data_IF_228737573679
#
_entry.id   IF_228737573679
#
_cell.length_a   1.000
_cell.length_b   1.000
_cell.length_c   1.000
_cell.angle_alpha   90.00
_cell.angle_beta   90.00
_cell.angle_gamma   90.00
#
_symmetry.space_group_name_H-M   'P 1'
#
loop_
_entity.id
_entity.type
_entity.pdbx_description
1 polymer ?
#
# COMPACT_ATOMS: atom_id res chain seq x y z
N UNK A 1 8.39 -2.09 -10.09
CA UNK A 1 8.94 -1.33 -8.36
C UNK A 1 8.97 -1.98 -7.59
N UNK A 2 8.26 -3.28 -7.28
CA UNK A 2 8.56 -4.65 -6.25
C UNK A 2 10.20 -4.61 -6.25
N UNK A 3 11.03 -4.68 -7.37
CA UNK A 3 12.90 -4.78 -7.00
C UNK A 3 13.43 -4.11 -6.57
N UNK A 4 12.72 -2.59 -7.02
CA UNK A 4 13.42 -1.53 -5.74
C UNK A 4 12.66 -1.21 -4.53
N UNK A 5 11.85 -1.97 -4.24
CA UNK A 5 11.16 -1.84 -2.94
C UNK A 5 12.29 -3.12 -1.99
N UNK A 6 12.55 -4.15 -2.67
CA UNK A 6 13.17 -5.10 -2.13
C UNK A 6 14.56 -4.42 -1.56
N UNK A 7 14.75 -3.87 -2.57
CA UNK A 7 16.57 -3.48 -2.43
C UNK A 7 16.55 -2.19 -1.51
N UNK A 8 15.57 -1.52 -1.20
CA UNK A 8 15.53 -0.45 -0.36
C UNK A 8 14.95 -1.32 1.22
N UNK A 9 14.34 -2.63 1.19
CA UNK A 9 13.88 -3.15 2.47
C UNK A 9 15.09 -3.89 2.88
N UNK A 10 16.01 -4.54 2.19
CA UNK A 10 16.96 -5.70 2.18
C UNK A 10 17.92 -4.46 3.33
N UNK A 11 18.33 -3.12 2.89
CA UNK A 11 19.04 -2.13 3.73
C UNK A 11 18.42 -1.89 5.20
N UNK A 12 17.08 -1.31 5.29
CA UNK A 12 15.91 -1.46 6.06
C UNK A 12 16.06 -2.21 7.21
N UNK A 13 16.17 -3.71 6.48
CA UNK A 13 16.41 -4.77 7.91
C UNK A 13 17.33 -5.58 8.08
N UNK A 14 18.86 -4.20 7.79
CA UNK A 14 19.81 -4.73 8.67
C UNK A 14 19.43 -4.02 10.44
N UNK A 15 20.23 -4.94 11.07
CA UNK A 15 20.45 -4.89 12.67
C UNK A 15 21.08 -3.37 13.03
N UNK A 16 21.58 -2.68 12.45
CA UNK A 16 22.25 -1.48 12.51
C UNK A 16 20.61 -0.17 12.62
N UNK A 17 20.02 -0.47 11.38
CA UNK A 17 18.74 0.59 12.23
C UNK A 17 17.97 0.04 13.19
N UNK A 18 17.14 0.66 13.98
CA UNK A 18 16.08 0.32 14.85
C UNK A 18 14.89 1.41 14.30
N UNK A 19 13.83 0.12 13.84
CA UNK A 19 12.45 1.02 13.43
C UNK A 19 11.38 0.21 13.06
N UNK A 20 9.87 0.65 13.89
CA UNK A 20 8.84 -0.63 13.99
C UNK A 20 7.94 -0.41 12.48
N UNK A 21 8.29 0.21 11.59
CA UNK A 21 7.26 0.57 10.63
C UNK A 21 8.16 1.05 9.71
N UNK A 22 7.97 1.40 8.16
CA UNK A 22 7.92 2.17 6.73
C UNK A 22 7.27 2.00 6.34
N UNK A 23 6.92 3.10 5.11
CA UNK A 23 6.35 3.56 4.37
C UNK A 23 6.89 3.44 3.01
N UNK A 24 6.05 3.31 1.99
CA UNK A 24 6.27 3.36 0.92
C UNK A 24 5.89 4.85 0.34
N UNK A 25 6.96 5.52 -0.31
CA UNK A 25 6.40 7.03 -0.74
C UNK A 25 6.82 7.17 -2.22
N UNK A 26 5.93 8.12 -3.01
CA UNK A 26 6.41 8.58 -3.84
C UNK A 26 7.12 10.24 -4.11
N UNK A 27 7.73 11.00 -5.00
CA UNK A 27 8.06 12.08 -5.35
C UNK A 27 6.90 13.22 -4.77
N UNK A 28 5.54 12.76 -5.51
CA UNK A 28 4.72 13.32 -5.23
C UNK A 28 3.76 13.52 -4.42
N UNK A 29 4.44 12.86 -3.41
CA UNK A 29 3.57 12.43 -1.76
C UNK A 29 3.81 13.38 -0.78
N UNK A 30 2.75 14.14 -0.07
CA UNK A 30 2.75 14.89 1.17
C UNK A 30 2.38 14.42 2.28
N UNK A 31 3.49 14.72 3.64
CA UNK A 31 3.01 14.18 4.84
C UNK A 31 1.61 15.20 5.26
N UNK A 32 0.34 14.37 5.99
CA UNK A 32 -0.79 14.95 6.00
C UNK A 32 -0.78 15.02 7.43
N UNK A 33 -0.38 14.01 8.48
CA UNK A 33 -0.05 13.69 10.14
C UNK A 33 0.85 14.08 10.16
N UNK A 34 1.47 14.93 11.57
CA UNK A 34 2.53 15.18 11.88
C UNK A 34 3.12 13.77 12.96
N UNK A 35 4.57 13.87 12.77
CA UNK A 35 5.29 12.31 13.31
C UNK A 35 4.37 12.42 14.98
N UNK A 36 3.90 12.89 15.79
CA UNK A 36 3.32 12.91 17.29
C UNK A 36 1.97 11.72 16.63
N UNK A 37 1.28 12.64 15.39
CA UNK A 37 0.15 11.81 15.28
C UNK A 37 0.17 10.57 14.16
N UNK A 38 1.21 10.15 13.07
CA UNK A 38 1.50 8.80 12.92
C UNK A 38 1.69 8.27 13.99
N UNK A 39 2.38 8.76 14.90
CA UNK A 39 3.41 7.48 16.29
C UNK A 39 2.11 6.86 17.42
N UNK A 40 0.73 7.61 17.29
CA UNK A 40 -0.28 7.49 17.92
C UNK A 40 -1.24 6.59 17.47
N UNK A 41 -1.20 6.99 15.86
CA UNK A 41 -2.16 5.86 14.99
C UNK A 41 -1.71 5.17 15.04
N UNK A 42 -0.40 4.43 14.89
CA UNK A 42 0.28 3.12 14.61
C UNK A 42 0.54 2.60 16.20
N UNK A 43 0.29 3.21 17.07
CA UNK A 43 -0.01 2.65 18.66
C UNK A 43 -1.23 1.61 18.39
N UNK A 44 -2.56 2.63 17.97
CA UNK A 44 -3.61 1.88 18.03
C UNK A 44 -3.99 0.75 17.16
N UNK A 45 -3.07 0.56 15.96
CA UNK A 45 -2.81 -0.34 15.12
C UNK A 45 -2.25 -1.08 15.32
N UNK A 46 -1.61 -1.50 16.32
CA UNK A 46 -0.20 -2.10 16.99
C UNK A 46 -0.07 -3.52 16.04
N UNK A 47 0.99 -2.92 15.40
CA UNK A 47 1.42 -3.48 14.40
C UNK A 47 0.52 -4.24 13.18
N UNK A 48 -0.89 -3.69 12.96
CA UNK A 48 -0.67 -4.21 11.38
C UNK A 48 -0.19 -3.52 10.49
N UNK A 49 0.15 -4.40 9.46
CA UNK A 49 0.67 -4.33 7.83
C UNK A 49 -0.86 -3.17 7.62
N UNK A 50 -0.71 -1.66 6.81
CA UNK A 50 -1.16 -1.56 5.98
C UNK A 50 -1.26 -1.52 4.33
N UNK A 51 -2.34 -2.27 3.35
CA UNK A 51 -2.35 -2.44 1.76
C UNK A 51 -3.81 -1.87 1.66
N UNK A 52 -4.12 -0.82 0.58
CA UNK A 52 -5.00 -1.30 0.09
C UNK A 52 -5.26 -2.37 -0.82
N UNK A 53 -6.63 -2.74 -1.40
CA UNK A 53 -7.02 -3.60 -1.54
C UNK A 53 -8.29 -3.07 -3.06
N UNK A 54 -8.11 -3.76 -3.99
CA UNK A 54 -9.25 -3.23 -5.14
C UNK A 54 -10.08 -4.48 -5.17
N UNK A 55 -11.49 -4.38 -4.79
CA UNK A 55 -12.13 -5.79 -5.49
C UNK A 55 -13.10 -6.03 -6.56
N UNK A 56 -13.11 -5.21 -7.82
CA UNK A 56 -13.51 -5.02 -8.68
C UNK A 56 -12.69 -5.58 -9.69
N UNK A 57 -11.50 -5.91 -9.52
CA UNK A 57 -10.61 -6.91 -10.79
C UNK A 57 -10.02 -7.97 -10.60
N UNK A 58 -11.22 -9.08 -10.28
CA UNK A 58 -11.42 -10.21 -10.20
C UNK A 58 -11.37 -10.97 -11.54
N UNK A 59 -11.40 -10.48 -12.32
CA UNK A 59 -11.36 -11.35 -13.70
C UNK A 59 -9.73 -10.66 -14.23
N UNK A 60 -9.30 -10.26 -13.86
CA UNK A 60 -7.39 -10.24 -14.28
C UNK A 60 -7.39 -10.56 -13.04
N UNK A 61 -7.57 -10.60 -11.99
CA UNK A 61 -6.92 -11.73 -11.22
C UNK A 61 -6.76 -13.39 -11.38
N UNK A 62 -7.63 -13.56 -11.60
CA UNK A 62 -8.38 -14.81 -12.26
C UNK A 62 -7.42 -15.17 -13.74
N UNK A 63 -7.38 -14.19 -14.56
CA UNK A 63 -6.24 -14.18 -15.81
C UNK A 63 -4.80 -14.56 -15.41
N UNK A 64 -4.37 -13.96 -14.45
CA UNK A 64 -3.01 -13.53 -14.11
C UNK A 64 -2.75 -15.08 -13.06
N UNK A 65 -4.05 -15.52 -12.12
CA UNK A 65 -3.72 -17.10 -11.45
C UNK A 65 -3.92 -18.13 -12.34
N UNK A 66 -4.58 -18.31 -14.05
CA UNK A 66 -4.10 -18.86 -14.73
C UNK A 66 -2.86 -19.43 -15.68
N UNK A 67 -2.37 -18.10 -15.69
CA UNK A 67 -0.67 -18.32 -16.24
C UNK A 67 0.26 -18.70 -15.41
N UNK A 68 0.39 -18.88 -14.21
CA UNK A 68 1.53 -18.79 -13.63
C UNK A 68 0.96 -19.81 -12.29
N UNK A 69 1.90 -20.91 -12.44
CA UNK A 69 1.58 -22.16 -10.92
C UNK A 69 2.18 -21.02 -9.52
N UNK A 70 1.21 -20.52 -8.72
CA UNK A 70 1.91 -20.11 -7.41
C UNK A 70 2.11 -20.85 -6.04
N UNK A 71 1.99 -22.05 -6.31
CA UNK A 71 2.05 -22.77 -5.57
C UNK A 71 3.52 -21.91 -4.88
N UNK A 72 3.79 -22.73 -3.68
CA UNK A 72 5.14 -22.35 -3.14
C UNK A 72 6.37 -22.88 -3.36
N UNK A 73 6.37 -24.44 -3.91
CA UNK A 73 7.40 -25.74 -4.78
C UNK A 73 7.88 -24.47 -5.88
N UNK A 74 6.70 -23.88 -6.83
CA UNK A 74 7.32 -23.71 -7.83
C UNK A 74 7.95 -22.18 -7.99
N UNK A 75 7.33 -21.15 -6.79
CA UNK A 75 7.82 -20.15 -6.59
C UNK A 75 8.96 -19.94 -6.01
N UNK A 76 9.66 -21.64 -5.14
CA UNK A 76 10.53 -21.62 -4.55
C UNK A 76 10.65 -20.66 -3.53
N UNK A 77 9.57 -20.56 -3.02
CA UNK A 77 9.28 -19.20 -2.30
C UNK A 77 10.27 -19.01 -0.89
N UNK A 78 10.61 -20.27 0.31
CA UNK A 78 11.11 -20.00 1.04
C UNK A 78 12.41 -20.35 0.61
N UNK A 79 13.82 -19.28 1.39
CA UNK A 79 14.71 -19.90 1.21
C UNK A 79 15.72 -20.84 1.69
N UNK A 80 14.71 -21.50 2.84
CA UNK A 80 15.56 -23.18 3.47
C UNK A 80 14.31 -23.83 2.83
N UNK A 81 15.03 -25.05 2.92
CA UNK A 81 13.81 -26.15 1.70
C UNK A 81 13.02 -26.61 2.41
N UNK A 82 12.82 -26.33 4.03
CA UNK A 82 11.62 -27.42 4.41
C UNK A 82 9.97 -26.74 4.34
N UNK A 83 10.06 -26.38 2.99
CA UNK A 83 8.02 -26.08 2.69
C UNK A 83 7.76 -27.59 2.98
N UNK A 84 7.26 -27.94 4.09
CA UNK A 84 7.02 -29.11 3.78
C UNK A 84 5.52 -29.83 2.78
N UNK A 85 5.23 -31.35 2.26
CA UNK A 85 4.89 -31.45 1.21
C UNK A 85 3.47 -31.19 1.36
N UNK A 86 2.77 -29.89 2.15
CA UNK A 86 1.66 -29.66 1.75
C UNK A 86 1.58 -28.66 0.44
N UNK A 87 0.48 -28.68 -0.75
CA UNK A 87 0.46 -28.66 -1.85
C UNK A 87 -0.24 -26.34 -1.42
N UNK A 88 0.77 -25.86 -0.62
CA UNK A 88 -0.08 -24.81 -0.54
C UNK A 88 0.79 -23.49 -1.54
N UNK A 89 -0.33 -22.46 -2.03
CA UNK A 89 -0.17 -20.84 -2.83
C UNK A 89 -0.44 -20.46 -2.13
N UNK A 90 0.11 -19.17 -3.30
CA UNK A 90 -0.43 -17.67 -3.03
C UNK A 90 -1.29 -17.43 -3.29
N UNK A 91 -2.74 -16.68 -3.00
CA UNK A 91 -3.57 -16.28 -3.48
C UNK A 91 -3.62 -14.60 -3.83
N UNK A 92 -3.54 -14.23 -5.16
CA UNK A 92 -2.78 -12.88 -5.40
C UNK A 92 -4.12 -12.29 -5.39
N UNK A 93 -3.66 -11.17 -4.91
CA UNK A 93 -4.61 -9.77 -4.39
C UNK A 93 -4.14 -8.46 -5.41
N UNK A 94 -4.93 -7.94 -5.97
CA UNK A 94 -4.63 -6.35 -6.49
C UNK A 94 -5.29 -5.32 -5.09
N UNK A 95 -4.70 -4.07 -5.55
CA UNK A 95 -4.53 -3.00 -4.78
C UNK A 95 -4.17 -1.49 -5.65
N UNK A 96 -3.34 -1.06 -4.77
CA UNK A 96 -2.84 0.60 -5.22
C UNK A 96 -1.04 -0.03 -4.54
N UNK A 97 -0.21 1.09 -4.84
CA UNK A 97 1.12 0.94 -4.53
C UNK A 97 1.97 1.32 -3.01
N UNK A 98 0.68 2.20 -2.68
CA UNK A 98 1.03 2.68 -0.96
C UNK A 98 1.10 1.25 0.04
N UNK A 99 1.80 0.88 0.98
CA UNK A 99 1.69 0.40 2.08
C UNK A 99 2.79 1.04 3.47
N UNK A 100 2.01 0.39 4.53
CA UNK A 100 2.56 1.04 5.82
C UNK A 100 2.83 -0.57 6.50
N UNK A 101 4.47 -0.85 6.56
CA UNK A 101 5.17 -2.42 7.00
C UNK A 101 5.57 -2.24 7.92
N UNK A 102 4.72 -3.15 9.02
CA UNK A 102 5.27 -3.53 10.43
C UNK A 102 7.17 -4.36 10.11
N UNK A 103 7.90 -4.16 11.23
CA UNK A 103 9.42 -4.53 11.09
C UNK A 103 9.45 -6.00 10.36
N UNK A 104 8.36 -6.57 11.75
CA UNK A 104 8.69 -7.80 11.66
C UNK A 104 7.66 -8.78 10.05
N UNK A 105 6.91 -8.08 9.80
CA UNK A 105 6.53 -8.26 8.16
C UNK A 105 7.71 -8.36 7.72
N UNK A 106 8.54 -7.26 7.74
CA UNK A 106 9.64 -6.62 6.92
C UNK A 106 10.72 -7.78 6.55
N UNK A 107 11.10 -7.87 8.20
CA UNK A 107 11.95 -9.28 8.17
C UNK A 107 11.90 -10.27 7.96
N UNK A 108 10.52 -10.64 7.64
CA UNK A 108 9.95 -12.23 7.13
C UNK A 108 10.02 -12.33 5.46
N UNK A 109 9.40 -10.70 4.98
CA UNK A 109 9.90 -11.41 3.72
C UNK A 109 11.39 -10.69 3.19
N UNK A 110 12.21 -10.28 3.95
CA UNK A 110 13.37 -9.89 3.45
C UNK A 110 14.17 -11.23 4.19
N UNK A 111 14.05 -11.93 5.41
CA UNK A 111 14.85 -13.00 5.52
C UNK A 111 14.56 -14.21 5.36
N UNK A 112 13.17 -14.68 5.19
CA UNK A 112 12.64 -15.86 5.06
C UNK A 112 12.43 -16.36 3.41
N UNK A 113 12.09 -15.29 2.98
CA UNK A 113 11.91 -15.53 1.93
C UNK A 113 12.71 -15.45 0.55
N UNK A 114 12.53 -16.13 -0.78
CA UNK A 114 13.15 -15.66 -1.85
C UNK A 114 12.05 -15.60 -2.86
N UNK A 115 12.27 -14.03 -3.61
CA UNK A 115 10.93 -13.50 -3.93
C UNK A 115 11.77 -13.61 -5.42
N UNK A 116 12.13 -14.16 -5.89
CA UNK A 116 13.00 -13.98 -7.51
C UNK A 116 11.85 -14.56 -8.41
N UNK A 117 11.52 -15.51 -7.85
CA UNK A 117 10.42 -16.03 -8.94
C UNK A 117 8.72 -15.47 -8.50
N UNK A 118 8.79 -15.06 -8.13
CA UNK A 118 7.46 -14.30 -7.43
C UNK A 118 7.19 -13.20 -8.32
N UNK A 119 8.45 -12.13 -8.23
CA UNK A 119 8.54 -10.93 -9.05
C UNK A 119 8.73 -11.17 -10.24
N UNK A 120 9.40 -12.38 -10.68
CA UNK A 120 9.49 -12.40 -12.22
C UNK A 120 7.86 -13.02 -12.70
N UNK A 121 7.10 -14.14 -12.25
CA UNK A 121 5.87 -14.17 -12.64
C UNK A 121 4.92 -12.45 -12.25
N UNK A 122 5.32 -11.66 -11.58
CA UNK A 122 4.26 -11.14 -11.42
C UNK A 122 4.72 -9.55 -12.52
N UNK A 123 6.62 -10.00 -12.49
CA UNK A 123 6.47 -8.49 -13.90
C UNK A 123 6.62 -9.13 -15.17
N UNK A 124 6.06 -10.61 -15.88
CA UNK A 124 5.82 -10.89 -16.97
C UNK A 124 4.54 -11.47 -16.85
N UNK A 125 3.45 -11.00 -15.95
CA UNK A 125 2.16 -11.45 -16.57
C UNK A 125 1.47 -11.19 -18.30
N UNK A 126 2.04 -9.59 -18.39
CA UNK A 126 1.37 -9.05 -19.34
C UNK A 126 1.94 -9.72 -20.81
N UNK A 127 3.12 -10.24 -20.77
CA UNK A 127 3.97 -10.43 -22.37
C UNK A 127 3.36 -11.45 -23.01
N UNK A 128 2.35 -12.08 -22.62
CA UNK A 128 1.81 -13.11 -23.26
C UNK A 128 0.62 -12.96 -24.01
N UNK A 129 -0.23 -11.75 -24.13
CA UNK A 129 -1.06 -10.99 -24.89
C UNK A 129 -0.92 -10.54 -26.11
N UNK A 130 -1.08 -11.39 -27.13
CA UNK A 130 -0.78 -10.66 -28.49
C UNK A 130 -2.05 -9.70 -29.02
N UNK A 131 -2.37 -9.07 -28.01
CA UNK A 131 -3.44 -7.57 -28.15
C UNK A 131 -2.35 -6.80 -28.36
N UNK A 132 -1.49 -6.33 -29.17
CA UNK A 132 -0.33 -5.40 -29.58
C UNK A 132 -0.96 -4.27 -29.78
N UNK A 133 -2.38 -4.24 -29.96
CA UNK A 133 -3.18 -2.68 -30.58
C UNK A 133 -3.59 -1.97 -29.18
N UNK A 134 -4.80 -3.00 -28.68
CA UNK A 134 -5.78 -2.46 -27.62
C UNK A 134 -5.03 -1.70 -26.41
N UNK A 135 -3.74 -2.81 -26.15
CA UNK A 135 -3.35 -2.98 -24.47
C UNK A 135 -2.36 -2.00 -23.99
N UNK A 136 -2.00 -0.95 -25.42
CA UNK A 136 -0.87 -0.13 -25.24
C UNK A 136 -1.58 1.41 -24.31
N UNK A 137 -2.94 1.06 -23.75
CA UNK A 137 -3.09 1.84 -23.27
C UNK A 137 -3.03 1.49 -21.68
N UNK A 138 -3.61 -0.09 -21.69
CA UNK A 138 -3.66 -0.88 -19.67
C UNK A 138 -2.83 -1.98 -19.75
N UNK A 139 -2.23 -2.16 -20.09
CA UNK A 139 -1.26 -3.56 -20.17
C UNK A 139 -0.30 -3.62 -19.42
N UNK A 140 0.55 -2.91 -19.43
CA UNK A 140 1.57 -3.26 -18.53
C UNK A 140 1.68 -2.70 -16.98
N UNK A 141 -0.25 -2.23 -16.60
CA UNK A 141 -0.58 -1.23 -15.35
C UNK A 141 -0.38 -1.84 -14.12
N UNK A 142 0.00 -1.82 -13.65
CA UNK A 142 0.35 -1.98 -11.90
C UNK A 142 1.09 -3.10 -11.45
N UNK A 143 1.67 -3.81 -12.25
CA UNK A 143 2.42 -5.18 -11.60
C UNK A 143 2.87 -5.23 -10.00
N UNK A 144 2.89 -4.06 -9.48
CA UNK A 144 3.89 -3.42 -8.14
C UNK A 144 2.14 -3.57 -7.15
N UNK A 145 0.84 -3.63 -7.82
CA UNK A 145 -0.06 -3.25 -7.01
C UNK A 145 -1.16 -4.50 -6.78
N UNK A 146 -0.04 -5.89 -7.13
CA UNK A 146 0.52 -7.42 -6.64
C UNK A 146 1.18 -7.18 -5.31
N UNK A 147 1.85 -6.66 -5.68
CA UNK A 147 3.02 -7.42 -4.74
C UNK A 147 2.93 -7.63 -3.66
N UNK A 148 2.47 -6.87 -2.67
CA UNK A 148 2.90 -6.32 -1.06
C UNK A 148 1.27 -6.95 -0.79
N UNK A 149 0.20 -6.69 -1.70
CA UNK A 149 -0.79 -7.13 -1.61
C UNK A 149 -1.30 -8.95 -1.37
N UNK A 150 -0.51 -9.84 -2.58
CA UNK A 150 -0.58 -10.39 -2.26
C UNK A 150 0.04 -11.63 -1.09
N UNK A 151 1.52 -10.59 -0.61
CA UNK A 151 2.42 -11.11 0.53
C UNK A 151 1.61 -10.98 1.65
N UNK A 152 0.14 -9.54 2.13
CA UNK A 152 0.22 -9.24 3.39
C UNK A 152 -1.13 -10.30 3.27
N UNK A 153 -1.69 -10.52 2.27
CA UNK A 153 -3.12 -11.17 2.42
C UNK A 153 -3.27 -12.50 2.39
N UNK A 154 -2.17 -13.05 1.88
CA UNK A 154 -2.18 -15.07 1.81
C UNK A 154 -2.16 -15.73 3.59
N UNK A 155 -3.15 -16.18 3.40
CA UNK A 155 -3.53 -16.43 5.23
C UNK A 155 -2.47 -17.48 5.54
N UNK A 156 -2.32 -18.87 4.13
CA UNK A 156 -1.46 -19.57 4.48
C UNK A 156 0.09 -19.33 4.61
N UNK A 157 0.69 -18.33 4.35
CA UNK A 157 2.15 -17.58 4.16
C UNK A 157 2.11 -17.80 5.57
N UNK A 158 1.56 -17.12 6.46
CA UNK A 158 1.54 -16.76 7.76
C UNK A 158 2.69 -15.66 8.08
N UNK A 159 2.27 -14.49 7.37
CA UNK A 159 3.28 -13.48 7.76
C UNK A 159 3.14 -12.94 8.81
N UNK A 160 3.95 -12.32 9.13
CA UNK A 160 3.30 -11.98 10.98
C UNK A 160 2.97 -10.65 10.32
N UNK A 161 1.81 -10.25 11.32
CA UNK A 161 1.03 -9.13 11.04
C UNK A 161 -0.09 -8.72 9.48
N UNK A 162 -0.02 -9.83 8.95
CA UNK A 162 -0.72 -10.19 7.64
C UNK A 162 -2.40 -9.81 7.74
N UNK A 163 -2.84 -9.48 7.29
CA UNK A 163 -4.50 -9.33 7.03
C UNK A 163 -5.18 -10.65 6.46
N UNK A 164 -6.05 -11.12 6.60
CA UNK A 164 -6.62 -12.32 5.78
C UNK A 164 -6.84 -12.19 4.22
N UNK A 165 -7.26 -13.29 3.48
CA UNK A 165 -7.84 -12.97 2.34
C UNK A 165 -9.12 -13.34 2.07
N UNK A 166 -9.77 -13.47 3.55
CA UNK A 166 -11.19 -14.35 3.59
C UNK A 166 -12.24 -12.82 3.44
N UNK A 167 -11.74 -11.61 3.75
CA UNK A 167 -12.31 -10.51 3.53
C UNK A 167 -12.35 -9.92 2.07
N UNK A 168 -11.33 -10.43 1.46
CA UNK A 168 -11.70 -10.02 -0.13
C UNK A 168 -12.49 -11.23 -1.04
N UNK A 169 -11.99 -12.44 -0.57
CA UNK A 169 -13.22 -13.21 -1.20
C UNK A 169 -14.58 -13.03 -0.56
N UNK A 170 -14.74 -12.42 0.61
CA UNK A 170 -16.25 -12.29 1.01
C UNK A 170 -16.57 -10.45 0.56
N UNK A 171 -15.98 -9.72 -0.33
CA UNK A 171 -16.15 -8.58 -0.74
C UNK A 171 -16.19 -7.52 0.35
N UNK A 172 -16.08 -7.96 1.20
CA UNK A 172 -15.94 -6.99 2.50
C UNK A 172 -14.36 -5.77 1.66
N UNK A 173 -15.31 -4.32 2.05
CA UNK A 173 -14.35 -2.88 1.86
C UNK A 173 -13.35 -2.91 3.05
N UNK A 174 -12.50 -2.72 2.87
CA UNK A 174 -11.06 -2.81 3.11
C UNK A 174 -10.80 -1.66 3.46
N UNK A 175 -10.50 -0.47 4.52
CA UNK A 175 -9.89 0.49 4.46
C UNK A 175 -8.90 0.72 4.35
N UNK A 176 -7.68 1.99 4.13
CA UNK A 176 -6.63 1.85 3.86
C UNK A 176 -6.47 3.68 4.81
N UNK A 177 -5.13 3.58 5.34
CA UNK A 177 -4.89 4.59 5.75
C UNK A 177 -3.03 5.66 5.13
N UNK A 178 -2.35 4.33 4.52
CA UNK A 178 -1.04 4.69 4.23
C UNK A 178 -0.93 5.64 3.56
N UNK A 179 -2.25 6.37 2.10
CA UNK A 179 -1.91 7.19 1.20
C UNK A 179 -3.45 7.68 0.59
N UNK A 180 -3.81 9.29 1.02
CA UNK A 180 -4.66 9.22 0.20
C UNK A 180 -4.66 9.87 -1.29
N UNK A 181 -6.11 9.79 -2.06
CA UNK A 181 -5.42 10.02 -3.38
C UNK A 181 -6.98 10.23 -4.00
N UNK A 182 -7.26 10.97 -4.59
CA UNK A 182 -8.53 11.30 -5.78
C UNK A 182 -8.14 10.78 -6.84
N UNK A 183 -9.45 9.96 -7.46
CA UNK A 183 -9.10 9.40 -8.76
C UNK A 183 -10.42 9.96 -9.19
N UNK A 184 -9.90 10.74 -10.70
CA UNK A 184 -11.44 11.57 -11.71
C UNK A 184 -11.30 10.49 -12.44
N UNK A 185 -12.03 9.44 -12.26
CA UNK A 185 -12.44 8.56 -13.48
C UNK A 185 -13.70 9.05 -13.48
N UNK A 186 -14.74 9.30 -12.74
CA UNK A 186 -16.36 10.02 -13.39
C UNK A 186 -16.51 11.08 -13.46
N UNK A 187 -17.51 11.94 -14.15
CA UNK A 187 -17.58 13.41 -14.11
C UNK A 187 -18.49 13.76 -12.68
N UNK A 188 -18.71 13.00 -11.78
CA UNK A 188 -19.22 13.52 -10.49
C UNK A 188 -17.90 13.70 -9.80
N UNK A 189 -16.64 13.00 -9.53
CA UNK A 189 -15.59 13.25 -8.88
C UNK A 189 -14.82 14.46 -8.69
N UNK A 190 -15.12 15.68 -7.83
CA UNK A 190 -14.44 16.99 -8.30
C UNK A 190 -13.14 16.69 -7.64
N UNK A 191 -11.83 17.47 -8.60
CA UNK A 191 -10.56 18.00 -8.10
C UNK A 191 -10.62 19.58 -7.61
N UNK A 192 -10.92 20.07 -6.25
CA UNK A 192 -11.12 21.23 -5.82
C UNK A 192 -10.38 22.13 -6.90
N UNK A 193 -8.71 21.43 -6.81
CA UNK A 193 -7.98 22.28 -7.83
C UNK A 193 -7.94 22.33 -9.48
N UNK A 194 -9.04 22.01 -10.08
CA UNK A 194 -9.33 21.59 -11.27
C UNK A 194 -8.60 20.97 -11.97
N UNK A 195 -7.39 20.47 -11.29
CA UNK A 195 -6.46 19.87 -12.20
C UNK A 195 -6.01 18.87 -11.78
N UNK A 196 -6.13 17.65 -12.83
CA UNK A 196 -5.64 16.24 -12.95
C UNK A 196 -4.90 15.59 -14.07
N UNK A 197 -3.91 14.55 -14.04
CA UNK A 197 -3.42 13.74 -14.51
C UNK A 197 -3.37 12.24 -14.73
N UNK A 198 -3.50 11.69 -15.47
CA UNK A 198 -3.60 10.39 -15.73
C UNK A 198 -4.77 10.02 -14.67
N UNK A 199 -5.89 10.88 -14.69
CA UNK A 199 -7.11 10.77 -13.65
C UNK A 199 -6.81 11.40 -12.10
N UNK A 200 -5.46 11.47 -12.07
CA UNK A 200 -5.05 11.44 -10.23
C UNK A 200 -5.79 12.77 -10.50
N UNK A 201 -6.19 13.80 -9.03
CA UNK A 201 -6.14 14.86 -8.83
C UNK A 201 -4.41 15.28 -8.36
N UNK A 202 -4.17 16.33 -8.74
CA UNK A 202 -3.09 17.51 -8.22
C UNK A 202 -3.37 18.31 -7.15
N UNK A 203 -3.49 18.39 -5.89
CA UNK A 203 -3.92 18.82 -4.97
C UNK A 203 -2.99 20.62 -4.99
N UNK A 204 -4.21 21.50 -4.97
CA UNK A 204 -4.17 22.82 -5.11
C UNK A 204 -4.37 23.73 -3.70
N UNK A 205 -4.40 24.86 -3.53
CA UNK A 205 -4.54 25.29 -2.13
C UNK A 205 -6.12 25.04 -2.26
N UNK A 206 -6.91 24.65 -3.32
CA UNK A 206 -7.87 24.55 -2.88
C UNK A 206 -8.40 23.47 -2.15
N UNK A 207 -8.00 22.39 -1.99
CA UNK A 207 -7.61 21.01 -1.13
C UNK A 207 -7.26 21.17 -0.31
N UNK A 208 -6.38 22.05 0.38
CA UNK A 208 -5.81 21.76 1.92
C UNK A 208 -6.63 22.01 3.19
N UNK A 209 -7.45 22.47 2.84
CA UNK A 209 -8.82 22.36 4.20
C UNK A 209 -10.07 21.68 3.75
N UNK A 210 -10.21 21.21 2.62
CA UNK A 210 -11.14 19.98 2.30
C UNK A 210 -10.84 18.64 2.49
N UNK A 211 -9.93 17.89 2.02
CA UNK A 211 -9.55 16.85 1.58
C UNK A 211 -8.24 16.78 2.70
N UNK A 212 -7.11 17.72 2.69
CA UNK A 212 -6.20 17.13 3.53
C UNK A 212 -6.45 17.50 4.95
N UNK A 213 -6.94 18.73 5.58
CA UNK A 213 -6.64 19.12 7.00
C UNK A 213 -7.30 18.02 7.66
N UNK A 214 -8.27 17.34 7.81
CA UNK A 214 -8.82 16.24 8.59
C UNK A 214 -8.94 14.84 8.21
N UNK A 215 -8.13 14.30 7.05
CA UNK A 215 -8.07 13.07 6.55
C UNK A 215 -7.36 11.84 7.64
N UNK A 216 -7.85 11.10 7.36
CA UNK A 216 -7.60 9.46 8.00
C UNK A 216 -6.23 9.23 7.58
N UNK A 217 -5.82 9.63 6.27
CA UNK A 217 -4.45 9.09 5.71
C UNK A 217 -3.05 9.61 6.79
N UNK A 218 -1.95 9.20 6.41
CA UNK A 218 -1.03 9.86 6.81
C UNK A 218 -0.43 10.19 5.86
N UNK A 219 -0.34 9.89 4.91
CA UNK A 219 0.35 10.86 3.51
C UNK A 219 -0.88 10.92 2.27
N UNK A 220 -0.64 11.89 1.62
CA UNK A 220 -1.70 12.12 0.61
C UNK A 220 -0.72 12.73 -0.72
N UNK A 221 -1.60 11.98 -1.81
CA UNK A 221 -0.70 12.37 -3.84
C UNK A 221 -2.01 12.48 -4.14
N UNK A 222 -1.78 13.63 -5.08
CA UNK A 222 -0.51 13.89 -5.55
C UNK A 222 -0.26 15.39 -4.79
N UNK A 223 0.78 16.45 -4.33
CA UNK A 223 0.91 17.63 -4.80
C UNK A 223 2.32 17.88 -5.49
N UNK A 224 2.34 18.69 -6.56
CA UNK A 224 3.18 19.32 -7.32
C UNK A 224 3.42 20.38 -7.35
N UNK A 225 5.10 20.76 -6.97
CA UNK A 225 5.51 22.46 -6.82
C UNK A 225 5.17 23.07 -8.08
N UNK A 226 5.55 22.27 -9.09
CA UNK A 226 5.16 22.84 -10.68
C UNK A 226 4.21 23.52 -11.00
N UNK A 227 2.76 22.67 -10.07
CA UNK A 227 1.67 23.48 -10.08
C UNK A 227 1.05 24.32 -9.05
N UNK A 228 1.19 23.73 -8.23
CA UNK A 228 0.98 25.00 -6.70
C UNK A 228 2.19 24.87 -5.57
N UNK A 229 3.07 25.29 -5.92
CA UNK A 229 4.26 26.05 -4.98
C UNK A 229 3.47 26.84 -3.54
N UNK A 230 2.95 27.02 -3.92
CA UNK A 230 1.24 28.01 -2.80
C UNK A 230 1.15 26.84 -1.44
N UNK A 231 0.50 25.74 -2.40
CA UNK A 231 -0.19 24.67 -1.62
C UNK A 231 0.93 24.11 -0.50
N UNK A 232 2.36 23.92 -1.11
CA UNK A 232 3.53 22.88 -0.34
C UNK A 232 3.67 23.87 1.02
N UNK A 233 3.62 25.25 0.35
CA UNK A 233 3.89 26.06 1.39
C UNK A 233 3.33 26.20 2.62
N UNK A 234 1.91 26.69 2.45
CA UNK A 234 0.92 26.65 3.19
C UNK A 234 0.80 25.19 3.63
N UNK A 235 0.63 24.09 3.37
CA UNK A 235 1.01 23.15 4.05
C UNK A 235 1.92 22.86 5.26
N UNK A 236 3.38 23.00 4.78
CA UNK A 236 4.35 23.12 5.65
C UNK A 236 4.04 23.92 6.89
N UNK A 237 3.37 24.88 6.89
CA UNK A 237 3.04 26.48 7.95
C UNK A 237 2.12 25.92 8.48
N UNK A 238 0.98 24.48 8.36
CA UNK A 238 -0.04 24.08 9.05
C UNK A 238 0.91 23.41 9.69
N UNK A 239 1.17 22.48 9.50
CA UNK A 239 2.16 20.65 9.77
C UNK A 239 3.19 21.27 10.98
N UNK A 240 4.02 22.60 10.64
CA UNK A 240 4.38 23.29 12.18
C UNK A 240 3.93 23.84 12.82
N UNK A 241 2.29 24.73 12.83
CA UNK A 241 1.71 25.23 13.25
C UNK A 241 1.48 23.58 14.26
N UNK A 242 0.41 23.03 13.94
CA UNK A 242 0.19 21.49 14.25
C UNK A 242 1.14 21.00 15.10
N UNK A 243 2.72 21.24 14.77
CA UNK A 243 3.54 20.74 16.28
C UNK A 243 3.93 21.20 17.02
N UNK A 244 4.00 23.00 17.14
CA UNK A 244 4.38 23.71 17.71
C UNK A 244 3.27 24.39 18.74
N UNK A 245 2.06 24.73 18.10
CA UNK A 245 1.45 25.58 18.73
C UNK A 245 -0.07 24.95 18.97
N UNK A 246 -0.51 24.10 17.85
CA UNK A 246 -2.15 22.66 18.14
C UNK A 246 -1.55 22.12 18.51
N UNK A 247 -0.75 21.58 20.12
CA UNK A 247 -0.19 20.12 20.12
C UNK A 247 -1.55 19.86 20.77
N UNK A 248 -1.28 18.33 20.52
CA UNK A 248 -2.13 17.26 20.65
C UNK A 248 -3.03 16.29 19.76
N UNK A 249 -3.58 15.40 19.78
CA UNK A 249 -3.98 14.59 19.19
C UNK A 249 -5.60 14.51 18.69
N UNK A 250 -6.35 15.47 19.68
CA UNK A 250 -7.96 15.50 19.70
C UNK A 250 -8.31 15.77 18.76
N UNK A 251 -7.79 15.93 16.82
CA UNK A 251 -8.14 15.80 16.10
C UNK A 251 -8.31 14.52 15.63
N UNK A 252 -7.45 13.46 15.61
CA UNK A 252 -7.65 12.29 15.47
C UNK A 252 -8.41 11.46 16.17
N UNK A 253 -9.42 11.02 14.70
CA UNK A 253 -10.90 9.85 15.08
C UNK A 253 -9.72 8.91 15.72
N UNK A 254 -9.70 8.09 17.17
CA UNK A 254 -9.16 7.43 17.83
C UNK A 254 -10.27 6.12 17.02
N UNK A 255 -11.26 6.00 17.09
CA UNK A 255 -12.33 5.04 17.54
C UNK A 255 -12.16 4.61 15.49
N UNK A 256 -12.29 5.41 14.59
CA UNK A 256 -11.61 4.98 13.48
C UNK A 256 -10.58 3.79 12.68
N UNK A 257 -9.06 4.13 13.77
CA UNK A 257 -8.14 3.46 13.87
C UNK A 257 -8.05 2.30 14.85
N UNK A 258 -8.69 2.72 16.23
CA UNK A 258 -8.81 1.05 16.85
C UNK A 258 -9.68 -0.07 16.41
N UNK A 259 -10.66 0.66 15.65
CA UNK A 259 -11.77 -0.34 15.18
C UNK A 259 -11.36 -0.98 13.29
N UNK A 260 -10.17 -0.40 13.36
CA UNK A 260 -9.51 -0.92 11.71
C UNK A 260 -9.62 -2.23 11.43
N UNK A 261 -9.83 -2.65 10.43
CA UNK A 261 -10.34 -3.92 10.05
C UNK A 261 -8.74 -5.19 9.50
N UNK A 262 -7.85 -4.58 9.59
CA UNK A 262 -6.39 -4.93 9.79
C UNK A 262 -5.98 -4.84 10.72
N UNK A 263 -6.30 -4.36 11.68
CA UNK A 263 -5.76 -4.42 13.07
C UNK A 263 -6.82 -5.34 14.14
N UNK A 264 -8.11 -5.52 13.97
CA UNK A 264 -8.28 -6.44 14.68
C UNK A 264 -8.60 -8.03 14.05
N UNK A 265 -8.49 -7.81 12.51
CA UNK A 265 -7.94 -9.64 11.85
C UNK A 265 -6.74 -9.88 11.63
N UNK A 266 -5.60 -9.04 12.60
CA UNK A 266 -4.23 -9.47 12.06
C UNK A 266 -4.18 -10.99 12.50
N UNK A 267 -3.44 -11.64 12.02
CA UNK A 267 -3.03 -13.24 12.08
C UNK A 267 -1.86 -13.09 13.31
N UNK A 268 -2.18 -13.24 14.54
CA UNK A 268 -0.90 -13.64 15.59
C UNK A 268 -0.09 -14.65 15.62
N UNK A 269 0.71 -14.83 14.77
CA UNK A 269 1.74 -16.01 14.75
C UNK A 269 2.21 -16.28 16.04
#
# INVERSE_FOLDING_TARGET
MGTAYMSCLEELSKKKYKWDYVFTLQNDDIQIKTNEEIIRILKWLGGANDVQYQLDHKELIQKIYKKFNWTFKDLKLFKDVDSEGKLLSLKISKGLVQASLARPFVDFIVQKLDLTQLLHHINNWYLTLNLIKIIKLSGEYACDELFFQTLVATDVLRAPNAFTHKCLDKNIYTPYFSRFSIWVEDSNTICPSGYNRHSLCIFGLEDLSVNLRDNNCLFANKIKADFDFGAILCWHEEMRSRTLVDKGLKRLNSTFYQNWPQAIFKLIN
#
